data_IF_233573589159
#
_entry.id   IF_233573589159
#
_cell.length_a   1.000
_cell.length_b   1.000
_cell.length_c   1.000
_cell.angle_alpha   90.00
_cell.angle_beta   90.00
_cell.angle_gamma   90.00
#
_symmetry.space_group_name_H-M   'P 1'
#
loop_
_entity.id
_entity.type
_entity.pdbx_description
1 polymer ?
#
# COMPACT_ATOMS: atom_id res chain seq x y z
N UNK A 1 32.94 10.97 52.21
CA UNK A 1 32.19 11.87 51.38
C UNK A 1 33.29 12.77 50.14
N UNK A 2 32.06 12.69 48.99
CA UNK A 2 30.77 12.42 48.34
C UNK A 2 31.24 11.66 46.75
N UNK A 3 29.68 11.39 46.94
CA UNK A 3 29.32 10.17 46.21
C UNK A 3 29.79 10.83 44.69
N UNK A 4 30.07 9.43 43.77
CA UNK A 4 29.99 9.22 42.38
C UNK A 4 28.22 8.90 41.99
N UNK A 5 27.43 9.48 41.12
CA UNK A 5 26.25 9.27 40.69
C UNK A 5 26.31 8.48 39.31
N UNK A 6 26.35 7.36 39.19
CA UNK A 6 26.20 6.81 37.95
C UNK A 6 24.83 7.04 37.47
N UNK A 7 23.97 8.16 36.83
CA UNK A 7 23.17 7.96 36.10
C UNK A 7 23.21 7.50 34.60
N UNK A 8 22.48 6.13 34.95
CA UNK A 8 21.87 5.23 34.02
C UNK A 8 21.03 6.16 33.02
N UNK A 9 21.43 6.31 31.58
CA UNK A 9 20.76 6.24 30.66
C UNK A 9 20.62 4.77 29.94
N UNK A 10 19.91 3.95 30.40
CA UNK A 10 19.76 2.65 29.01
C UNK A 10 18.69 4.18 27.91
N UNK A 11 19.23 4.00 26.93
CA UNK A 11 19.01 4.32 25.84
C UNK A 11 18.11 2.79 25.24
N UNK A 12 16.74 2.78 25.47
CA UNK A 12 15.80 1.85 25.16
C UNK A 12 15.94 1.55 23.81
N UNK A 13 16.49 0.22 23.42
CA UNK A 13 16.71 -0.07 21.78
C UNK A 13 15.44 -0.35 21.59
N UNK A 14 14.99 0.19 21.00
CA UNK A 14 14.02 0.64 19.73
C UNK A 14 14.09 -0.61 18.96
N UNK A 15 12.80 -1.88 19.46
CA UNK A 15 12.81 -3.18 18.10
C UNK A 15 12.68 -2.39 16.88
N UNK A 16 13.82 -3.13 15.45
CA UNK A 16 13.29 -2.88 14.01
C UNK A 16 12.42 -2.94 14.13
N UNK A 17 11.42 -1.78 12.62
CA UNK A 17 10.13 -2.09 12.77
C UNK A 17 10.22 -3.36 11.98
N UNK A 18 9.05 -3.75 12.15
CA UNK A 18 8.44 -5.34 11.78
C UNK A 18 7.62 -4.86 10.13
N UNK A 19 8.49 -5.17 9.29
CA UNK A 19 8.32 -4.93 7.94
C UNK A 19 8.34 -5.71 7.21
N UNK A 20 7.26 -5.84 6.06
CA UNK A 20 7.39 -7.09 5.27
C UNK A 20 6.63 -6.73 4.10
N UNK A 21 7.36 -7.45 3.19
CA UNK A 21 6.77 -7.29 1.46
C UNK A 21 5.76 -8.11 1.06
N UNK A 22 4.72 -7.71 0.42
CA UNK A 22 3.03 -8.57 -0.37
C UNK A 22 3.45 -7.80 -1.68
N UNK A 23 3.85 -9.19 -2.71
CA UNK A 23 2.73 -8.67 -3.97
C UNK A 23 1.61 -9.47 -4.54
N UNK A 24 0.77 -8.45 -4.23
CA UNK A 24 -0.71 -8.30 -5.08
C UNK A 24 -0.82 -8.54 -6.36
N UNK A 25 -1.09 -9.66 -6.68
CA UNK A 25 -1.28 -9.96 -8.45
C UNK A 25 -2.98 -9.98 -8.35
N UNK A 26 -3.01 -9.73 -9.80
CA UNK A 26 -4.73 -9.60 -10.27
C UNK A 26 -4.25 -11.30 -10.98
N UNK A 27 -5.59 -12.15 -11.12
CA UNK A 27 -4.91 -13.49 -11.80
C UNK A 27 -5.62 -13.94 -12.79
N UNK A 28 -6.01 -13.01 -13.58
CA UNK A 28 -6.21 -13.07 -15.16
C UNK A 28 -5.24 -12.59 -16.02
N UNK A 29 -4.82 -11.37 -15.47
CA UNK A 29 -3.83 -10.45 -16.31
C UNK A 29 -2.60 -10.12 -15.54
N UNK A 30 -1.67 -9.82 -15.95
CA UNK A 30 -0.19 -9.50 -15.55
C UNK A 30 -0.31 -7.78 -14.44
N UNK A 31 -1.22 -7.76 -13.51
CA UNK A 31 -1.52 -6.29 -12.92
C UNK A 31 -1.04 -6.63 -11.77
N UNK A 32 -0.02 -5.80 -11.17
CA UNK A 32 0.76 -6.33 -9.98
C UNK A 32 1.30 -5.28 -8.87
N UNK A 33 0.89 -4.86 -7.89
CA UNK A 33 1.39 -4.32 -6.79
C UNK A 33 2.08 -4.40 -5.72
N UNK A 34 3.88 -4.36 -5.32
CA UNK A 34 4.69 -4.57 -4.50
C UNK A 34 4.08 -3.53 -3.87
N UNK A 35 3.79 -3.99 -2.13
CA UNK A 35 3.47 -3.45 -0.59
C UNK A 35 4.26 -3.35 0.15
N UNK A 36 4.70 -2.55 1.08
CA UNK A 36 5.76 -2.90 2.10
C UNK A 36 4.12 -2.70 3.71
N UNK A 37 4.97 -3.16 3.91
CA UNK A 37 3.55 -3.34 5.31
C UNK A 37 4.10 -3.35 6.93
N UNK A 38 3.90 -2.23 7.42
CA UNK A 38 4.94 -1.91 8.70
C UNK A 38 3.41 -3.00 9.93
N UNK A 39 3.77 -3.98 10.10
CA UNK A 39 2.95 -4.82 10.99
C UNK A 39 3.24 -4.36 12.45
N UNK A 40 3.51 -3.48 12.99
CA UNK A 40 3.71 -2.82 14.22
C UNK A 40 2.66 -1.79 13.98
N UNK A 41 1.67 -1.12 12.98
CA UNK A 41 0.75 -0.37 12.51
C UNK A 41 -0.30 -0.99 12.24
N UNK A 42 -0.10 -1.82 11.38
CA UNK A 42 -1.32 -3.37 10.98
C UNK A 42 -1.33 -4.33 11.54
N UNK A 43 -1.87 -3.56 13.13
CA UNK A 43 -2.66 -4.63 13.55
C UNK A 43 -4.01 -5.28 12.90
N UNK A 44 -4.10 -6.81 13.89
CA UNK A 44 -5.64 -7.40 13.66
C UNK A 44 -6.68 -5.82 13.72
N UNK A 45 -6.36 -5.34 14.90
CA UNK A 45 -7.47 -4.21 15.35
C UNK A 45 -7.35 -3.29 14.22
N UNK A 46 -6.73 -2.70 13.84
CA UNK A 46 -6.75 -1.45 12.99
C UNK A 46 -7.31 -2.33 11.63
N UNK A 47 -6.53 -3.44 11.26
CA UNK A 47 -7.14 -4.34 10.06
C UNK A 47 -8.67 -4.63 10.26
N UNK A 48 -9.19 -4.94 11.40
CA UNK A 48 -10.45 -4.72 11.25
C UNK A 48 -11.79 -3.79 11.02
N UNK A 49 -11.38 -2.40 11.84
CA UNK A 49 -11.60 -1.19 11.68
C UNK A 49 -11.67 -1.01 9.89
N UNK A 50 -10.41 -1.20 9.26
CA UNK A 50 -10.24 -1.01 7.72
C UNK A 50 -11.41 -1.74 6.97
N UNK A 51 -11.18 -3.49 7.60
CA UNK A 51 -11.94 -4.34 6.78
C UNK A 51 -13.91 -3.99 6.86
N UNK A 52 -14.09 -3.59 7.63
CA UNK A 52 -15.31 -3.57 8.50
C UNK A 52 -16.15 -2.06 8.01
N UNK A 53 -15.12 -1.28 6.98
CA UNK A 53 -16.04 0.02 6.52
C UNK A 53 -16.48 -0.11 5.49
N UNK A 54 -16.15 -1.19 4.21
CA UNK A 54 -16.78 -1.09 3.21
C UNK A 54 -18.00 -2.40 3.60
N UNK A 55 -19.32 -2.39 3.01
CA UNK A 55 -19.99 -3.42 2.46
C UNK A 55 -18.89 -5.18 2.39
N UNK A 56 -19.64 -5.83 2.72
CA UNK A 56 -18.86 -7.66 1.98
C UNK A 56 -17.33 -7.88 2.82
N UNK A 57 -17.18 -7.18 4.07
CA UNK A 57 -16.37 -7.64 4.86
C UNK A 57 -16.27 -9.27 5.39
N UNK A 58 -17.57 -9.72 5.59
CA UNK A 58 -17.09 -11.02 6.15
C UNK A 58 -16.64 -11.98 4.74
N UNK A 59 -17.54 -11.57 3.27
CA UNK A 59 -17.10 -12.22 2.29
C UNK A 59 -15.40 -12.21 2.08
N UNK A 60 -14.58 -10.63 2.12
CA UNK A 60 -13.12 -10.63 1.79
C UNK A 60 -12.35 -11.82 2.91
N UNK A 61 -13.11 -11.31 4.13
CA UNK A 61 -12.40 -12.59 5.57
C UNK A 61 -12.15 -13.81 5.43
N UNK A 62 -13.53 -14.41 4.82
CA UNK A 62 -13.48 -15.39 4.32
C UNK A 62 -12.91 -15.99 3.29
N UNK A 63 -12.50 -14.95 2.67
CA UNK A 63 -11.72 -15.46 1.47
C UNK A 63 -10.34 -15.66 1.77
N UNK A 64 -9.90 -15.04 2.74
CA UNK A 64 -8.76 -14.77 3.10
C UNK A 64 -8.27 -16.02 4.81
N UNK A 65 -9.50 -16.74 5.10
CA UNK A 65 -9.40 -17.74 5.37
C UNK A 65 -9.21 -17.16 7.23
N UNK A 66 -9.95 -16.08 7.56
CA UNK A 66 -10.41 -15.54 8.57
C UNK A 66 -9.12 -14.42 9.21
N UNK A 67 -8.11 -14.23 8.19
CA UNK A 67 -6.90 -13.53 7.92
C UNK A 67 -7.13 -12.04 8.21
N UNK A 68 -7.43 -11.47 8.94
CA UNK A 68 -7.68 -10.15 8.69
C UNK A 68 -6.93 -8.87 8.62
N UNK A 69 -5.62 -8.96 9.08
CA UNK A 69 -4.74 -8.48 8.32
C UNK A 69 -3.95 -8.92 6.79
N UNK A 70 -4.01 -9.88 6.35
CA UNK A 70 -4.17 -10.65 5.12
C UNK A 70 -5.03 -9.91 3.61
N UNK A 71 -6.45 -10.23 4.58
CA UNK A 71 -7.48 -9.57 4.11
C UNK A 71 -7.44 -7.78 3.47
N UNK A 72 -6.74 -7.20 4.49
CA UNK A 72 -6.45 -5.74 4.39
C UNK A 72 -5.50 -5.49 3.52
N UNK A 73 -4.21 -6.74 3.34
CA UNK A 73 -3.19 -6.10 2.66
C UNK A 73 -3.78 -6.25 1.05
N UNK A 74 -4.57 -7.40 1.10
CA UNK A 74 -5.00 -7.53 -0.36
C UNK A 74 -5.98 -6.73 -0.53
N UNK A 75 -7.12 -6.24 0.03
CA UNK A 75 -7.62 -5.22 -0.16
C UNK A 75 -6.99 -4.01 -0.87
N UNK A 76 -6.00 -3.18 0.14
CA UNK A 76 -5.27 -2.25 -0.11
C UNK A 76 -4.48 -2.54 -1.53
N UNK A 77 -4.23 -3.70 -2.27
CA UNK A 77 -3.72 -3.68 -3.49
C UNK A 77 -4.60 -3.80 -4.40
N UNK A 78 -5.45 -4.42 -4.33
CA UNK A 78 -7.01 -4.66 -5.07
C UNK A 78 -7.26 -2.82 -5.57
N UNK A 79 -7.31 -2.02 -4.28
CA UNK A 79 -7.97 -0.68 -4.45
C UNK A 79 -7.08 0.28 -5.25
N UNK A 80 -5.65 -0.51 -5.11
CA UNK A 80 -4.63 0.56 -5.63
C UNK A 80 -4.36 -0.04 -6.86
N UNK A 81 -4.78 -1.07 -7.46
CA UNK A 81 -4.95 -1.15 -8.70
C UNK A 81 -5.88 -0.66 -9.80
N UNK A 82 -7.04 -0.39 -9.11
CA UNK A 82 -8.47 -0.29 -9.08
C UNK A 82 -8.26 1.70 -9.79
N UNK A 83 -7.52 1.99 -8.56
CA UNK A 83 -6.76 3.67 -8.61
C UNK A 83 -6.30 4.09 -9.94
N UNK A 84 -4.92 2.92 -9.99
CA UNK A 84 -3.70 3.74 -11.13
C UNK A 84 -4.89 2.78 -12.89
N UNK A 85 -5.48 1.86 -12.67
CA UNK A 85 -6.35 1.63 -13.93
C UNK A 85 -7.38 2.90 -14.20
N UNK A 86 -7.47 3.51 -13.42
CA UNK A 86 -8.71 4.82 -13.01
C UNK A 86 -7.51 6.15 -13.62
N UNK A 87 -6.80 6.16 -13.82
CA UNK A 87 -5.61 7.23 -14.25
C UNK A 87 -4.87 6.64 -15.16
N UNK A 88 -4.73 5.91 -15.84
CA UNK A 88 -4.33 4.79 -16.98
C UNK A 88 -3.01 3.78 -16.96
N UNK A 89 -3.46 3.68 -15.82
CA UNK A 89 -1.96 2.99 -15.46
C UNK A 89 -0.91 3.23 -14.95
N UNK A 90 -0.08 2.33 -14.07
CA UNK A 90 1.52 2.89 -13.56
C UNK A 90 2.39 1.76 -13.61
N UNK A 91 3.92 1.77 -14.10
CA UNK A 91 4.94 1.61 -13.98
C UNK A 91 6.19 2.06 -13.39
N UNK A 92 6.38 1.49 -12.21
CA UNK A 92 7.23 1.81 -11.70
C UNK A 92 8.20 0.65 -10.54
N UNK A 93 9.23 0.95 -10.11
CA UNK A 93 10.19 0.28 -9.05
C UNK A 93 10.35 0.99 -8.13
N UNK A 94 10.84 0.21 -7.45
CA UNK A 94 11.76 0.59 -6.15
C UNK A 94 12.64 1.76 -6.43
N UNK A 95 13.09 1.73 -7.39
CA UNK A 95 14.11 2.33 -7.89
C UNK A 95 14.23 3.60 -8.87
N UNK A 96 12.87 3.71 -9.35
CA UNK A 96 12.36 4.34 -10.09
C UNK A 96 12.52 5.44 -9.67
N UNK A 97 12.81 6.74 -10.14
CA UNK A 97 12.66 8.15 -9.78
C UNK A 97 12.09 9.23 -11.11
N UNK A 98 11.39 10.51 -10.85
CA UNK A 98 11.05 11.07 -11.33
C UNK A 98 11.76 11.81 -12.16
N UNK A 99 11.94 12.31 -13.79
CA UNK A 99 12.94 12.60 -14.36
C UNK A 99 13.17 14.26 -14.15
N UNK A 100 11.87 15.12 -13.33
CA UNK A 100 11.74 16.13 -12.98
C UNK A 100 12.30 16.59 -11.55
N UNK A 101 12.13 15.63 -10.75
CA UNK A 101 11.83 15.79 -8.90
C UNK A 101 12.70 15.10 -8.75
N UNK A 102 13.38 14.08 -9.36
CA UNK A 102 13.83 12.97 -8.55
C UNK A 102 13.37 11.97 -7.82
N UNK A 103 12.00 11.94 -7.24
CA UNK A 103 11.32 11.42 -6.34
C UNK A 103 10.76 9.78 -7.10
N UNK A 104 10.91 9.03 -6.17
CA UNK A 104 10.07 8.06 -6.06
C UNK A 104 8.39 7.40 -6.44
N UNK A 105 8.04 7.40 -7.44
CA UNK A 105 6.58 7.56 -7.60
C UNK A 105 5.34 7.08 -6.20
N UNK A 106 5.71 6.22 -5.63
CA UNK A 106 5.19 5.36 -5.15
C UNK A 106 4.80 6.08 -3.77
N UNK A 107 5.40 7.06 -3.07
CA UNK A 107 4.73 7.71 -1.74
C UNK A 107 3.69 8.51 -2.32
N UNK A 108 3.59 9.53 -3.71
CA UNK A 108 2.23 10.02 -4.30
C UNK A 108 1.00 8.60 -4.10
N UNK A 109 1.43 8.06 -5.21
CA UNK A 109 0.05 6.60 -4.78
C UNK A 109 -0.16 6.51 -3.35
N UNK A 110 0.97 6.48 -2.26
CA UNK A 110 0.37 6.24 -0.92
C UNK A 110 -0.79 6.81 -0.61
N UNK A 111 0.23 7.96 -0.62
CA UNK A 111 -0.83 9.42 0.05
C UNK A 111 -2.29 9.37 -0.94
N UNK A 112 -2.21 9.40 -2.22
CA UNK A 112 -3.68 9.61 -2.69
C UNK A 112 -4.45 8.14 -2.13
N UNK A 113 -3.99 7.33 -2.66
CA UNK A 113 -5.00 6.29 -1.27
C UNK A 113 -5.19 6.48 0.11
N UNK A 114 -3.78 6.82 0.59
CA UNK A 114 -4.25 6.82 2.39
C UNK A 114 -5.43 8.02 2.60
N UNK A 115 -5.42 9.18 1.94
CA UNK A 115 -6.61 10.48 2.15
C UNK A 115 -7.90 9.51 1.53
N UNK A 116 -7.97 8.63 1.20
CA UNK A 116 -9.55 8.47 0.92
C UNK A 116 -10.56 7.85 2.04
N UNK A 117 -11.71 8.04 1.97
CA UNK A 117 -12.46 7.38 3.14
C UNK A 117 -12.07 6.15 3.36
N UNK A 118 -11.92 5.46 4.75
CA UNK A 118 -11.60 4.32 5.12
C UNK A 118 -10.47 3.78 5.40
N UNK A 119 -9.98 4.30 4.81
CA UNK A 119 -7.81 4.34 5.12
C UNK A 119 -6.91 4.98 5.79
N UNK A 120 -7.99 6.03 6.98
CA UNK A 120 -7.60 6.44 8.11
C UNK A 120 -6.09 7.89 7.99
N UNK A 121 -5.59 8.02 6.41
CA UNK A 121 -5.12 8.91 6.30
C UNK A 121 -3.37 8.70 6.65
N UNK A 122 -3.15 9.87 6.40
CA UNK A 122 -0.80 9.53 6.79
C UNK A 122 -0.12 9.42 8.00
N UNK A 123 -0.73 9.70 9.10
CA UNK A 123 -0.33 9.36 10.19
C UNK A 123 -0.49 8.19 10.96
N UNK A 124 0.59 7.51 11.82
CA UNK A 124 2.18 8.68 11.77
C UNK A 124 2.90 7.79 10.38
N UNK A 125 3.25 8.69 9.92
CA UNK A 125 4.04 8.69 8.87
C UNK A 125 4.13 7.91 7.58
N UNK A 126 5.30 7.18 6.98
CA UNK A 126 4.84 6.90 5.22
C UNK A 126 4.39 5.55 5.26
N UNK A 127 3.47 4.93 6.39
CA UNK A 127 2.45 3.89 6.03
C UNK A 127 1.04 4.38 6.54
N UNK A 128 1.16 5.88 7.14
CA UNK A 128 -0.21 6.02 7.39
C UNK A 128 -1.00 5.13 8.78
N UNK A 129 -2.07 5.22 9.01
CA UNK A 129 -2.61 4.70 9.58
C UNK A 129 -2.60 3.27 9.25
N UNK A 130 -3.06 2.99 8.29
CA UNK A 130 -3.39 1.85 7.60
C UNK A 130 -2.13 0.55 7.74
N UNK A 131 -0.83 1.50 8.17
CA UNK A 131 0.03 0.53 7.74
C UNK A 131 0.75 -0.10 7.03
N UNK A 132 0.24 0.27 5.69
CA UNK A 132 0.73 -0.15 4.47
C UNK A 132 1.13 0.77 3.25
N UNK A 133 2.37 0.77 2.63
CA UNK A 133 2.58 1.45 0.93
C UNK A 133 2.94 0.71 0.05
N UNK A 134 2.44 1.74 -1.07
CA UNK A 134 3.32 1.00 -2.31
C UNK A 134 4.40 1.06 -2.67
N UNK A 135 5.28 0.38 -2.97
CA UNK A 135 6.78 0.42 -3.58
C UNK A 135 7.31 0.24 -5.00
N UNK A 136 6.38 -0.50 -5.81
CA UNK A 136 6.56 -0.76 -7.00
C UNK A 136 4.81 -0.98 -7.81
N UNK A 137 4.75 -0.99 -8.95
CA UNK A 137 3.76 -1.15 -9.49
C UNK A 137 3.81 -1.54 -10.95
N UNK A 138 3.33 -2.40 -11.58
CA UNK A 138 3.46 -2.70 -13.04
C UNK A 138 1.46 -2.88 -13.42
N UNK A 139 0.67 -2.30 -13.85
CA UNK A 139 -0.59 -2.70 -14.10
C UNK A 139 -0.84 -1.28 -15.39
N UNK A 140 -0.73 -2.16 -16.53
CA UNK A 140 -0.80 -1.76 -17.74
C UNK A 140 -2.65 -1.35 -18.27
N UNK A 141 -2.24 -0.14 -19.57
CA UNK A 141 -3.44 0.07 -20.00
C UNK A 141 -3.26 0.29 -21.85
N UNK A 142 -3.64 0.17 -22.30
CA UNK A 142 -3.52 -0.22 -24.00
C UNK A 142 -3.20 1.48 -24.31
N UNK A 143 -1.97 1.72 -24.93
CA UNK A 143 -1.57 2.57 -25.42
C UNK A 143 -1.99 3.52 -26.49
N UNK A 144 -1.08 4.13 -27.32
CA UNK A 144 -1.82 4.62 -28.64
C UNK A 144 -1.05 3.52 -29.85
N UNK A 145 -0.58 2.85 -29.29
CA UNK A 145 0.29 1.94 -30.36
C UNK A 145 -0.89 -0.02 -30.35
N UNK A 146 -1.43 0.46 -29.15
CA UNK A 146 -2.37 -0.80 -28.91
C UNK A 146 -3.69 -0.77 -29.70
N UNK A 147 -4.04 0.20 -30.13
CA UNK A 147 -5.65 0.87 -30.87
C UNK A 147 -5.66 0.94 -32.23
N UNK A 148 -6.08 0.80 -32.94
CA UNK A 148 -6.66 0.76 -34.04
C UNK A 148 -7.98 1.79 -34.43
N UNK A 149 -7.81 2.61 -35.05
CA UNK A 149 -9.04 3.40 -35.58
C UNK A 149 -9.16 3.66 -36.80
N UNK A 150 -10.18 2.58 -36.96
CA UNK A 150 -11.28 2.40 -38.76
C UNK A 150 -13.20 3.39 -38.19
N UNK A 151 -12.80 3.82 -39.74
CA UNK A 151 -14.31 4.48 -39.78
C UNK A 151 -15.35 3.31 -39.38
N UNK A 152 -16.35 3.73 -38.65
CA UNK A 152 -17.55 3.30 -38.39
C UNK A 152 -18.58 3.42 -39.20
N UNK A 153 -19.00 2.14 -40.25
CA UNK A 153 -19.99 3.27 -41.23
C UNK A 153 -21.23 3.20 -40.83
N UNK A 154 -22.14 3.89 -41.43
CA UNK A 154 -23.30 4.77 -41.17
C UNK A 154 -24.36 3.65 -41.52
#
# INVERSE_FOLDING_TARGET
>A
MQAQNPSSSAVEASTPPNIKRYLVKETWKEYQVTLEVNHDVLTEETASLINGFWSNADDRLSAENGDVVRTVIRLFGQTMIYRMLSEGGASFSITTKNLMTGDNPGPFWTEDLHTEEGWGGNEPGPYGFCGIRVIAADVDTPGYDDVELVEAGA
#
